data_IF_580191550934
#
_entry.id   IF_580191550934
#
_cell.length_a   1.000
_cell.length_b   1.000
_cell.length_c   1.000
_cell.angle_alpha   90.00
_cell.angle_beta   90.00
_cell.angle_gamma   90.00
#
_symmetry.space_group_name_H-M   'P 1'
#
loop_
_entity.id
_entity.type
_entity.pdbx_description
1 polymer ?
#
# COMPACT_ATOMS: atom_id res chain seq x y z
N UNK A 1 -10.28 40.53 -13.50
CA UNK A 1 -10.68 39.10 -13.48
C UNK A 1 -10.01 38.37 -12.13
N UNK A 2 -10.65 37.77 -11.49
CA UNK A 2 -10.56 37.77 -10.32
C UNK A 2 -9.29 36.52 -10.43
N UNK A 3 -7.73 36.87 -10.04
CA UNK A 3 -7.27 35.16 -10.04
C UNK A 3 -7.61 34.24 -9.30
N UNK A 4 -7.83 33.32 -10.06
CA UNK A 4 -8.28 32.18 -9.45
C UNK A 4 -6.97 31.00 -8.30
N UNK A 5 -7.11 31.29 -7.57
CA UNK A 5 -5.79 30.58 -6.47
C UNK A 5 -6.22 29.59 -7.19
N UNK A 6 -4.93 28.78 -7.68
CA UNK A 6 -4.56 27.65 -7.95
C UNK A 6 -4.40 27.04 -6.24
N UNK A 7 -5.23 26.19 -6.14
CA UNK A 7 -5.19 25.31 -4.44
C UNK A 7 -4.21 23.92 -4.65
N UNK A 8 -3.04 24.51 -4.70
CA UNK A 8 -2.22 22.97 -4.33
C UNK A 8 -1.99 21.94 -3.64
N UNK A 9 -2.59 20.77 -3.95
CA UNK A 9 -2.88 19.76 -3.27
C UNK A 9 -1.64 19.19 -3.05
N UNK A 10 -1.49 19.22 -1.36
CA UNK A 10 -0.23 18.13 -0.81
C UNK A 10 -0.19 16.69 -1.99
N UNK A 11 0.70 15.65 -2.40
CA UNK A 11 1.06 14.75 -3.22
C UNK A 11 1.45 13.77 -2.42
N UNK A 12 1.33 12.65 -2.23
CA UNK A 12 1.64 11.20 -2.10
C UNK A 12 1.54 9.95 -2.82
N UNK A 13 3.00 9.25 -2.89
CA UNK A 13 3.01 8.01 -4.01
C UNK A 13 3.07 6.84 -3.15
N UNK A 14 2.21 6.05 -3.16
CA UNK A 14 2.37 4.45 -2.83
C UNK A 14 3.08 3.97 -3.72
N UNK A 15 3.54 2.66 -3.58
CA UNK A 15 4.23 2.06 -4.61
C UNK A 15 3.93 0.54 -3.75
N UNK A 16 3.47 -0.49 -4.81
CA UNK A 16 3.22 -2.14 -4.17
C UNK A 16 4.24 -2.58 -5.00
N UNK A 17 4.46 -3.86 -4.49
CA UNK A 17 5.06 -4.88 -5.24
C UNK A 17 4.69 -4.83 -6.09
N UNK A 18 3.34 -5.88 -6.22
CA UNK A 18 2.98 -6.22 -7.58
C UNK A 18 1.29 -5.64 -8.00
N UNK A 19 0.34 -6.63 -8.40
CA UNK A 19 -0.63 -6.13 -8.79
C UNK A 19 -1.89 -6.29 -7.56
N UNK A 20 -1.26 -7.48 -6.76
CA UNK A 20 -2.34 -7.80 -5.78
C UNK A 20 -2.25 -6.52 -4.47
N UNK A 21 -0.99 -5.92 -4.44
CA UNK A 21 -0.55 -4.67 -3.69
C UNK A 21 -1.69 -3.34 -4.20
N UNK A 22 -1.21 -3.14 -5.55
CA UNK A 22 -1.91 -2.13 -6.55
C UNK A 22 -3.24 -2.22 -6.25
N UNK A 23 -3.67 -3.23 -6.21
CA UNK A 23 -5.65 -3.18 -6.34
C UNK A 23 -6.15 -3.34 -5.33
N UNK A 24 -5.27 -3.62 -3.71
CA UNK A 24 -5.71 -3.00 -2.56
C UNK A 24 -5.52 -1.67 -1.88
N UNK A 25 -4.32 -1.61 -2.40
CA UNK A 25 -4.19 0.02 -2.57
C UNK A 25 -4.69 0.92 -2.87
N UNK A 26 -5.26 0.51 -4.41
CA UNK A 26 -6.85 1.26 -4.99
C UNK A 26 -7.82 1.30 -4.27
N UNK A 27 -7.98 0.40 -3.52
CA UNK A 27 -9.46 -0.33 -2.79
C UNK A 27 -8.96 1.18 -1.40
N UNK A 28 -7.58 0.97 -1.12
CA UNK A 28 -7.86 2.09 0.47
C UNK A 28 -8.11 3.39 -0.56
N UNK A 29 -7.23 3.66 -0.94
CA UNK A 29 -7.42 4.84 -1.62
C UNK A 29 -9.22 5.37 -1.66
N UNK A 30 -9.90 4.57 -2.47
CA UNK A 30 -11.29 4.79 -2.58
C UNK A 30 -11.93 4.93 -1.74
N UNK A 31 -11.83 4.30 -0.23
CA UNK A 31 -12.53 4.86 1.00
C UNK A 31 -11.65 5.86 1.68
N UNK A 32 -10.88 5.72 1.76
CA UNK A 32 -9.90 6.90 2.48
C UNK A 32 -9.20 8.51 1.80
N UNK A 33 -8.91 8.09 0.73
CA UNK A 33 -8.98 9.60 -0.42
C UNK A 33 -9.60 10.31 -0.08
N UNK A 34 -9.26 11.80 -0.12
CA UNK A 34 -10.14 13.21 -0.46
C UNK A 34 -9.55 14.30 -1.51
N UNK A 35 -10.25 15.27 -1.35
CA UNK A 35 -9.73 16.13 -2.23
C UNK A 35 -8.43 16.98 -1.80
N UNK A 36 -7.93 16.57 -0.45
CA UNK A 36 -7.38 17.79 0.08
C UNK A 36 -5.81 17.07 -0.45
N UNK A 37 -5.88 16.08 -0.83
CA UNK A 37 -4.31 15.04 -1.09
C UNK A 37 -4.76 13.78 -2.13
N UNK A 38 -3.49 14.78 -3.11
CA UNK A 38 -3.82 13.70 -4.32
C UNK A 38 -2.59 12.65 -4.19
N UNK A 39 -3.17 11.10 -4.06
CA UNK A 39 -2.58 9.65 -4.18
C UNK A 39 -2.48 9.61 -5.23
N UNK A 40 -1.64 9.12 -5.86
CA UNK A 40 -1.09 8.38 -6.72
C UNK A 40 -0.55 6.49 -6.58
N UNK A 41 -0.94 5.94 -6.85
CA UNK A 41 -0.87 4.79 -6.40
C UNK A 41 -0.48 3.61 -7.61
N UNK A 42 0.83 2.67 -7.51
CA UNK A 42 1.56 2.07 -8.65
C UNK A 42 2.18 1.24 -8.08
N UNK A 43 2.39 0.36 -9.07
CA UNK A 43 3.56 -0.86 -8.26
C UNK A 43 4.46 -1.18 -9.45
N UNK A 44 5.38 -1.93 -8.72
CA UNK A 44 6.91 -2.24 -9.09
C UNK A 44 6.70 -2.97 -9.81
N UNK A 45 5.80 -4.38 -10.41
CA UNK A 45 6.05 -5.99 -11.03
C UNK A 45 7.08 -6.44 -10.42
N UNK A 46 7.31 -6.84 -9.39
CA UNK A 46 8.09 -7.89 -8.35
C UNK A 46 9.19 -7.30 -7.78
N UNK A 47 10.28 -7.99 -8.14
CA UNK A 47 11.82 -7.30 -7.89
C UNK A 47 12.10 -7.55 -6.16
N UNK A 48 13.06 -7.54 -5.50
CA UNK A 48 13.68 -7.47 -4.42
C UNK A 48 12.76 -5.89 -3.45
N UNK A 49 13.11 -6.21 -2.52
CA UNK A 49 12.85 -4.65 -1.59
C UNK A 49 13.01 -3.56 -2.08
N UNK A 50 14.61 -3.62 -2.45
CA UNK A 50 15.53 -2.80 -2.78
C UNK A 50 14.77 -2.33 -4.07
N UNK A 51 14.72 -3.09 -5.45
CA UNK A 51 13.37 -2.84 -6.45
C UNK A 51 12.41 -2.50 -6.02
N UNK A 52 11.72 -2.25 -5.10
CA UNK A 52 10.49 -1.61 -5.06
C UNK A 52 10.85 -0.61 -4.44
N UNK A 53 12.00 0.09 -3.46
CA UNK A 53 12.48 0.93 -2.94
C UNK A 53 12.69 1.92 -4.12
N UNK A 54 13.36 1.20 -5.09
CA UNK A 54 14.29 2.05 -6.53
C UNK A 54 13.52 2.60 -7.08
N UNK A 55 11.87 1.73 -7.42
CA UNK A 55 11.01 2.14 -8.33
C UNK A 55 10.44 3.72 -7.74
N UNK A 56 10.08 3.71 -6.59
CA UNK A 56 9.55 4.41 -6.20
C UNK A 56 10.44 5.82 -6.45
N UNK A 57 11.66 5.65 -6.02
CA UNK A 57 12.67 6.96 -6.16
C UNK A 57 12.28 7.51 -7.48
N UNK A 58 12.79 6.57 -8.28
CA UNK A 58 12.81 6.41 -9.81
C UNK A 58 11.24 7.25 -10.16
N UNK A 59 10.21 7.07 -9.73
CA UNK A 59 9.17 7.35 -10.25
C UNK A 59 8.96 8.42 -11.10
N UNK A 60 8.57 8.36 -11.97
CA UNK A 60 8.44 9.51 -13.15
C UNK A 60 9.73 10.30 -13.27
N UNK A 61 11.02 10.01 -13.51
CA UNK A 61 12.00 10.27 -13.63
C UNK A 61 12.77 11.01 -12.45
N UNK A 62 12.03 10.55 -11.35
CA UNK A 62 12.12 11.27 -10.03
C UNK A 62 11.59 12.39 -9.63
N UNK A 63 10.22 12.69 -10.17
CA UNK A 63 9.47 13.42 -9.53
C UNK A 63 9.22 13.61 -8.29
N UNK A 64 9.16 15.11 -7.91
CA UNK A 64 8.63 15.59 -6.07
C UNK A 64 7.27 14.93 -5.81
N UNK A 65 7.16 14.40 -4.89
CA UNK A 65 6.19 14.18 -4.15
C UNK A 65 6.04 14.69 -2.69
N UNK A 66 4.94 15.21 -2.00
CA UNK A 66 5.01 15.54 -0.42
C UNK A 66 5.90 14.46 0.38
N UNK A 67 5.47 13.27 0.16
CA UNK A 67 5.14 12.03 0.45
C UNK A 67 5.16 11.02 -0.30
N UNK A 68 6.46 9.67 0.39
CA UNK A 68 6.35 8.59 -0.93
C UNK A 68 6.52 7.48 0.40
N UNK A 69 5.79 6.53 -0.23
CA UNK A 69 5.75 5.36 0.76
C UNK A 69 5.80 3.88 0.07
N UNK A 70 6.32 2.70 0.47
CA UNK A 70 6.24 1.68 -0.50
C UNK A 70 5.81 0.79 0.62
N UNK A 71 4.67 -0.54 -0.08
CA UNK A 71 3.93 -1.31 0.72
C UNK A 71 4.38 -2.57 0.30
N UNK A 72 5.57 -3.63 1.12
CA UNK A 72 5.97 -4.90 0.76
C UNK A 72 5.64 -5.75 1.59
N UNK A 73 6.05 -6.91 1.17
CA UNK A 73 6.12 -8.14 1.92
C UNK A 73 6.93 -8.11 2.93
N UNK A 74 6.47 -9.08 4.02
CA UNK A 74 7.86 -9.24 5.10
C UNK A 74 8.33 -10.55 5.29
N UNK A 75 7.72 -11.36 4.21
CA UNK A 75 8.66 -12.40 4.48
C UNK A 75 10.15 -12.50 3.88
N UNK A 76 10.53 -11.30 2.80
CA UNK A 76 11.94 -11.29 2.35
C UNK A 76 12.47 -9.85 3.69
N UNK A 77 13.46 -9.88 4.23
CA UNK A 77 14.18 -8.90 5.18
C UNK A 77 13.88 -7.67 4.35
N UNK A 78 14.43 -6.54 5.06
CA UNK A 78 15.02 -5.45 4.24
C UNK A 78 16.24 -5.58 4.71
N UNK A 79 16.94 -5.22 2.99
CA UNK A 79 18.53 -5.35 3.19
C UNK A 79 19.28 -3.67 3.66
N UNK A 80 20.59 -4.28 4.19
CA UNK A 80 20.96 -2.75 4.79
C UNK A 80 20.96 -1.63 3.55
N UNK A 81 21.39 -2.00 1.92
CA UNK A 81 21.59 -1.12 1.10
C UNK A 81 20.00 -0.51 1.12
N UNK A 82 18.97 -1.39 0.87
CA UNK A 82 16.97 -1.39 0.58
C UNK A 82 17.14 -0.21 2.08
N UNK A 83 17.20 -0.14 3.31
CA UNK A 83 17.03 0.72 4.13
C UNK A 83 17.53 2.25 3.88
N UNK A 84 19.01 1.90 3.33
CA UNK A 84 19.77 3.42 3.42
C UNK A 84 19.28 3.82 2.03
N UNK A 85 18.85 3.55 1.11
CA UNK A 85 18.41 3.87 0.27
C UNK A 85 17.19 4.42 -0.15
N UNK A 86 16.13 4.15 0.99
CA UNK A 86 14.79 4.51 1.50
C UNK A 86 14.59 5.50 2.69
N UNK A 87 16.18 5.75 3.73
CA UNK A 87 16.26 6.80 4.39
C UNK A 87 16.65 8.33 3.91
N UNK A 88 17.64 7.88 2.70
CA UNK A 88 18.46 8.65 1.39
C UNK A 88 17.14 10.08 1.38
N UNK A 89 16.21 8.97 0.87
CA UNK A 89 14.82 9.79 0.20
C UNK A 89 14.07 10.09 0.83
N UNK A 90 13.88 9.80 2.31
CA UNK A 90 12.81 9.88 2.85
C UNK A 90 11.08 9.20 2.93
N UNK A 91 12.10 8.01 2.19
CA UNK A 91 10.64 7.20 1.59
C UNK A 91 10.25 6.42 2.98
N UNK A 92 8.49 6.11 3.36
CA UNK A 92 8.20 5.35 4.10
C UNK A 92 7.88 4.22 3.66
N UNK A 93 8.71 3.06 4.43
CA UNK A 93 8.38 1.34 3.98
C UNK A 93 7.57 1.04 5.04
N UNK A 94 6.45 0.35 4.71
CA UNK A 94 5.32 -0.34 5.31
C UNK A 94 5.01 -1.55 4.80
N UNK A 95 5.06 -2.58 5.94
CA UNK A 95 5.83 -4.01 5.94
C UNK A 95 4.23 -4.62 5.85
N UNK A 96 3.73 -5.70 4.96
CA UNK A 96 2.44 -6.34 5.33
C UNK A 96 2.72 -7.63 5.83
N UNK A 97 2.27 -7.53 7.32
CA UNK A 97 2.82 -8.65 8.14
C UNK A 97 1.61 -9.12 8.45
N UNK A 98 1.74 -10.53 8.79
CA UNK A 98 2.71 -11.43 8.46
C UNK A 98 2.74 -12.15 7.11
N UNK A 99 3.58 -12.23 6.47
CA UNK A 99 3.92 -13.28 5.64
C UNK A 99 3.91 -12.16 4.52
N UNK A 100 3.05 -11.67 4.03
CA UNK A 100 2.44 -11.09 2.74
C UNK A 100 1.56 -10.09 2.97
N UNK A 101 0.90 -9.83 2.19
CA UNK A 101 -0.61 -8.80 1.81
C UNK A 101 -1.46 -9.62 2.01
N UNK A 102 -1.56 -10.96 1.90
CA UNK A 102 -2.89 -11.52 1.89
C UNK A 102 -2.46 -12.11 3.74
N UNK A 103 -1.76 -12.30 4.18
CA UNK A 103 -1.33 -12.99 5.37
C UNK A 103 -1.47 -11.65 6.35
N UNK A 104 -1.80 -10.58 6.21
CA UNK A 104 -1.97 -9.03 6.68
C UNK A 104 -3.44 -9.51 6.26
N UNK A 105 -4.07 -9.62 5.45
CA UNK A 105 -5.62 -9.42 5.49
C UNK A 105 -6.46 -10.17 5.97
N UNK A 106 -5.57 -11.61 6.00
CA UNK A 106 -6.41 -12.73 6.63
C UNK A 106 -6.49 -12.16 8.65
N UNK A 107 -5.02 -11.35 9.13
CA UNK A 107 -5.23 -11.19 10.23
C UNK A 107 -6.12 -10.23 10.53
N UNK A 108 -6.16 -9.42 9.33
CA UNK A 108 -7.35 -7.90 9.76
C UNK A 108 -8.87 -8.97 10.06
N UNK A 109 -9.06 -10.22 8.75
CA UNK A 109 -10.22 -10.68 9.19
C UNK A 109 -10.22 -11.84 10.33
N UNK A 110 -9.34 -11.95 11.70
CA UNK A 110 -9.47 -12.59 13.07
C UNK A 110 -9.16 -13.95 12.23
N UNK A 111 -8.21 -14.59 11.05
CA UNK A 111 -8.38 -15.88 10.58
C UNK A 111 -6.97 -16.38 10.58
N UNK A 112 -6.43 -17.85 11.14
CA UNK A 112 -5.26 -18.42 10.97
C UNK A 112 -4.00 -17.73 9.88
N UNK A 113 -3.18 -17.34 9.89
CA UNK A 113 -2.57 -16.98 8.83
C UNK A 113 -1.30 -18.19 8.43
N UNK A 114 -1.32 -18.61 7.25
CA UNK A 114 -0.20 -19.79 7.25
C UNK A 114 1.42 -19.47 7.19
N UNK A 115 1.87 -20.03 6.72
CA UNK A 115 3.57 -20.00 7.34
C UNK A 115 4.27 -19.01 6.10
N UNK A 116 3.47 -19.26 4.42
CA UNK A 116 3.63 -19.22 3.38
C UNK A 116 2.98 -18.17 2.48
N UNK A 117 3.50 -17.60 1.73
CA UNK A 117 2.92 -16.56 1.03
C UNK A 117 2.15 -17.39 -0.28
N UNK A 118 2.29 -18.26 -0.49
CA UNK A 118 1.45 -19.27 -1.57
C UNK A 118 0.47 -19.95 -0.72
N UNK A 119 0.51 -20.25 0.45
CA UNK A 119 -0.98 -20.93 1.50
C UNK A 119 -1.85 -19.67 1.82
N UNK A 120 -1.25 -18.21 1.73
CA UNK A 120 -1.61 -16.71 2.37
C UNK A 120 -2.53 -16.84 1.18
N UNK A 121 -2.45 -16.78 -0.15
CA UNK A 121 -3.23 -16.53 -1.25
C UNK A 121 -4.32 -17.58 -1.82
N UNK A 122 -3.91 -18.79 -1.29
CA UNK A 122 -4.59 -20.18 -1.15
C UNK A 122 -5.94 -19.86 -0.51
N UNK A 123 -5.78 -19.45 0.89
CA UNK A 123 -6.89 -19.65 1.90
C UNK A 123 -7.54 -17.59 1.63
N UNK A 124 -6.96 -17.04 1.16
CA UNK A 124 -7.76 -15.74 0.91
C UNK A 124 -8.27 -15.50 -0.05
N UNK A 125 -7.50 -16.05 -1.39
CA UNK A 125 -8.12 -15.09 -2.91
C UNK A 125 -9.24 -16.07 -2.55
N UNK A 126 -10.08 -17.51 -2.52
CA UNK A 126 -11.52 -17.42 -2.72
C UNK A 126 -12.36 -16.99 -1.73
N UNK A 127 -12.05 -15.89 -1.00
CA UNK A 127 -13.18 -15.49 0.19
C UNK A 127 -13.12 -13.88 -0.93
N UNK A 128 -12.32 -13.33 -1.49
CA UNK A 128 -12.73 -12.05 -2.21
C UNK A 128 -14.26 -12.37 -3.06
N UNK A 129 -14.62 -10.79 -3.19
CA UNK A 129 -15.47 -10.69 -4.15
C UNK A 129 -14.88 -10.98 -5.16
N UNK A 130 -14.22 -11.24 -6.45
CA UNK A 130 -13.67 -11.04 -7.57
C UNK A 130 -11.92 -11.55 -7.44
N UNK A 131 -11.79 -11.64 -8.80
CA UNK A 131 -10.46 -11.43 -8.99
C UNK A 131 -9.24 -10.42 -7.91
N UNK A 132 -8.53 -10.82 -7.65
CA UNK A 132 -7.45 -10.41 -6.71
C UNK A 132 -6.38 -9.24 -6.89
N UNK A 133 -6.91 -9.16 -8.59
CA UNK A 133 -5.84 -8.18 -9.36
C UNK A 133 -7.19 -7.04 -9.38
N UNK A 134 -8.43 -6.95 -9.31
CA UNK A 134 -9.63 -6.23 -9.36
C UNK A 134 -9.65 -5.20 -7.87
N UNK A 135 -9.60 -4.03 -7.87
CA UNK A 135 -10.06 -2.79 -6.76
C UNK A 135 -11.58 -4.05 -6.11
N UNK A 136 -12.57 -3.72 -6.58
CA UNK A 136 -13.94 -3.92 -6.33
C UNK A 136 -13.99 -5.45 -5.65
N UNK A 137 -12.91 -6.26 -5.68
CA UNK A 137 -13.04 -7.51 -5.01
C UNK A 137 -12.98 -7.79 -3.43
N UNK A 138 -11.88 -6.72 -2.86
CA UNK A 138 -11.66 -6.23 -1.23
C UNK A 138 -12.92 -5.42 -0.88
N UNK A 139 -13.97 -4.93 -1.74
CA UNK A 139 -15.10 -3.72 -1.81
C UNK A 139 -15.93 -4.26 0.11
N UNK A 140 -16.43 -5.82 -0.34
CA UNK A 140 -17.11 -6.31 0.39
C UNK A 140 -16.24 -6.97 1.95
N UNK A 141 -15.25 -7.49 2.27
CA UNK A 141 -15.00 -7.98 3.03
C UNK A 141 -13.70 -7.01 3.69
N UNK A 142 -13.66 -5.55 3.03
CA UNK A 142 -12.40 -4.58 3.55
C UNK A 142 -13.16 -3.61 3.66
N UNK A 143 -14.50 -3.48 4.13
CA UNK A 143 -14.88 -2.71 3.48
C UNK A 143 -14.54 -1.04 4.95
N UNK A 144 -14.80 0.09 4.77
CA UNK A 144 -14.64 1.08 5.28
C UNK A 144 -14.71 0.72 7.46
N UNK A 145 -15.60 0.20 8.06
CA UNK A 145 -15.75 0.08 9.27
C UNK A 145 -14.61 -1.34 9.51
N UNK A 146 -14.50 -2.06 8.68
CA UNK A 146 -13.65 -3.49 9.08
C UNK A 146 -11.61 -2.72 9.39
N UNK A 147 -11.77 -1.95 8.40
CA UNK A 147 -10.18 -1.17 7.98
C UNK A 147 -10.25 0.53 8.80
N UNK A 148 -11.24 0.81 9.53
CA UNK A 148 -11.60 2.21 10.63
C UNK A 148 -10.91 1.02 11.74
N UNK A 149 -11.58 0.03 12.16
CA UNK A 149 -11.49 -0.54 13.36
C UNK A 149 -10.44 -1.30 13.71
N UNK A 150 -9.28 -1.53 12.53
CA UNK A 150 -8.06 -2.16 12.58
C UNK A 150 -7.00 -2.00 13.51
N UNK A 151 -6.33 -2.60 13.68
CA UNK A 151 -5.39 -2.47 14.85
C UNK A 151 -4.23 -2.92 14.19
N UNK A 152 -4.04 -3.13 13.07
CA UNK A 152 -3.11 -3.70 12.49
C UNK A 152 -2.13 -2.61 11.93
N UNK A 153 -0.48 -2.73 12.44
CA UNK A 153 0.19 -1.67 12.04
C UNK A 153 0.26 -1.30 10.27
N UNK A 154 0.29 -1.95 9.66
CA UNK A 154 0.20 -1.12 8.13
C UNK A 154 -1.09 -1.10 8.19
N UNK A 155 -2.27 -1.37 8.09
CA UNK A 155 -3.36 -1.24 7.91
C UNK A 155 -3.75 0.69 8.72
N UNK A 156 -3.12 0.89 9.73
CA UNK A 156 -3.16 2.30 10.48
C UNK A 156 -2.43 2.94 10.05
N UNK A 157 -0.79 2.45 9.99
CA UNK A 157 0.35 3.68 8.77
C UNK A 157 -0.42 3.92 7.38
N UNK A 158 -1.20 3.33 6.53
CA UNK A 158 -2.03 3.34 5.44
C UNK A 158 -3.12 4.35 5.63
N UNK A 159 -3.57 4.10 6.10
CA UNK A 159 -4.71 4.93 6.84
C UNK A 159 -4.47 6.20 7.01
N UNK A 160 -3.78 6.42 8.16
CA UNK A 160 -2.61 7.79 8.29
C UNK A 160 -2.17 8.52 6.86
N UNK A 161 -1.59 7.83 6.28
CA UNK A 161 -0.90 8.77 5.00
C UNK A 161 -1.86 9.28 4.44
N UNK A 162 -3.21 8.26 3.98
CA UNK A 162 -4.45 8.70 3.04
C UNK A 162 -4.88 9.80 3.60
N UNK A 163 -5.30 10.06 4.77
CA UNK A 163 -6.45 10.92 5.60
C UNK A 163 -5.47 12.09 6.20
N UNK A 164 -3.93 12.50 5.88
CA UNK A 164 -3.18 13.09 5.97
C UNK A 164 -2.91 14.48 5.32
N UNK A 165 -4.26 15.00 4.56
CA UNK A 165 -4.29 15.76 4.14
C UNK A 165 -4.30 17.21 4.63
#
# INVERSE_FOLDING_TARGET
MPKIKRVSHKTLLIIGEGAHELAFLKHLKAIFGGDELEITIDASNGGSPYDVINTAVKFRNGATFDSKAVLLDSDVALTAQATKLAKGHRLKVIQSSPVCLEGMLLQVLEKTVPQTSPLCKVELHPLLNGHPTQMASYAVLFHRVVLNMSEHTAIKQLRKLMTAG
#
